data_IF_270814971098
#
_entry.id   IF_270814971098
#
_cell.length_a   1.000
_cell.length_b   1.000
_cell.length_c   1.000
_cell.angle_alpha   90.00
_cell.angle_beta   90.00
_cell.angle_gamma   90.00
#
_symmetry.space_group_name_H-M   'P 1'
#
loop_
_entity.id
_entity.type
_entity.pdbx_description
1 polymer ?
#
# COMPACT_ATOMS: atom_id res chain seq x y z
N UNK A 1 22.62 -54.19 15.18
CA UNK A 1 22.72 -53.46 15.30
C UNK A 1 22.77 -52.94 13.65
N UNK A 2 21.59 -52.41 12.86
CA UNK A 2 21.86 -51.62 11.76
C UNK A 2 20.57 -50.89 11.58
N UNK A 3 21.62 -49.33 11.53
CA UNK A 3 20.73 -47.76 11.25
C UNK A 3 20.91 -48.04 10.07
N UNK A 4 19.99 -47.99 8.85
CA UNK A 4 19.74 -47.32 7.76
C UNK A 4 18.80 -46.59 8.12
N UNK A 5 18.73 -45.24 7.64
CA UNK A 5 17.94 -44.16 7.89
C UNK A 5 17.26 -44.38 6.55
N UNK A 6 15.53 -44.33 6.47
CA UNK A 6 14.80 -44.18 5.70
C UNK A 6 15.28 -42.09 5.43
N UNK A 7 15.43 -42.32 4.18
CA UNK A 7 15.86 -40.87 3.43
C UNK A 7 14.15 -40.46 3.54
N UNK A 8 13.64 -39.00 3.79
CA UNK A 8 12.67 -38.24 3.70
C UNK A 8 13.76 -37.48 2.71
N UNK A 9 13.16 -38.12 1.46
CA UNK A 9 13.11 -36.93 0.18
C UNK A 9 11.65 -36.57 0.39
N UNK A 10 11.58 -35.55 0.71
CA UNK A 10 10.45 -34.68 0.57
C UNK A 10 11.32 -33.82 -0.52
N UNK A 11 10.95 -33.90 -1.84
CA UNK A 11 10.92 -33.52 -2.74
C UNK A 11 9.94 -32.34 -2.58
N UNK A 12 10.26 -31.12 -1.97
CA UNK A 12 9.41 -30.05 -2.20
C UNK A 12 9.92 -29.79 -4.01
N UNK A 13 8.86 -29.65 -5.10
CA UNK A 13 9.01 -29.81 -6.28
C UNK A 13 8.56 -28.48 -6.38
N UNK A 14 10.03 -27.64 -6.50
CA UNK A 14 10.40 -26.15 -6.60
C UNK A 14 9.48 -25.84 -8.29
N UNK A 15 8.26 -25.76 -8.47
CA UNK A 15 7.78 -25.04 -9.67
C UNK A 15 8.63 -23.86 -9.95
N UNK A 16 9.84 -24.25 -11.02
CA UNK A 16 10.72 -23.42 -11.49
C UNK A 16 9.62 -22.20 -12.10
N UNK A 17 8.95 -21.52 -11.58
CA UNK A 17 8.10 -20.58 -12.20
C UNK A 17 8.79 -20.07 -13.19
N UNK A 18 8.61 -19.85 -14.44
CA UNK A 18 9.63 -19.38 -15.32
C UNK A 18 9.18 -17.71 -15.63
N UNK A 19 10.68 -17.03 -15.99
CA UNK A 19 10.68 -15.62 -15.55
C UNK A 19 9.81 -15.04 -16.18
N UNK A 20 8.97 -15.69 -16.95
CA UNK A 20 7.50 -14.84 -17.38
C UNK A 20 6.25 -14.43 -16.01
N UNK A 21 6.29 -15.37 -15.57
CA UNK A 21 5.53 -15.27 -14.54
C UNK A 21 5.80 -14.61 -13.10
N UNK A 22 7.27 -14.76 -12.90
CA UNK A 22 7.79 -13.73 -11.98
C UNK A 22 7.80 -12.38 -12.68
N UNK A 23 7.95 -12.14 -13.71
CA UNK A 23 7.55 -10.73 -14.27
C UNK A 23 6.38 -10.32 -14.31
N UNK A 24 5.33 -10.97 -14.77
CA UNK A 24 3.86 -10.48 -14.34
C UNK A 24 3.55 -10.61 -13.12
N UNK A 25 3.85 -11.39 -11.92
CA UNK A 25 3.52 -11.20 -11.13
C UNK A 25 4.10 -9.24 -10.52
N UNK A 26 5.27 -9.25 -11.06
CA UNK A 26 6.22 -7.98 -10.38
C UNK A 26 5.62 -6.36 -11.07
N UNK A 27 5.40 -6.87 -12.19
CA UNK A 27 4.34 -5.96 -12.99
C UNK A 27 2.66 -5.50 -12.18
N UNK A 28 1.94 -6.84 -11.73
CA UNK A 28 0.54 -6.54 -11.09
C UNK A 28 1.09 -5.89 -10.24
N UNK A 29 2.15 -6.79 -9.05
CA UNK A 29 2.08 -5.94 -7.60
C UNK A 29 2.31 -4.14 -7.69
N UNK A 30 3.50 -4.23 -9.14
CA UNK A 30 3.34 -2.25 -9.19
C UNK A 30 2.46 -1.60 -9.39
N UNK A 31 1.29 -2.50 -10.26
CA UNK A 31 -0.39 -1.70 -10.44
C UNK A 31 -0.58 -1.68 -9.05
N UNK A 32 -0.80 -2.58 -8.64
CA UNK A 32 -1.97 -2.69 -7.22
C UNK A 32 -1.42 -1.74 -6.45
N UNK A 33 -0.18 -1.44 -5.85
CA UNK A 33 0.64 -0.38 -5.50
C UNK A 33 0.33 0.96 -6.09
N UNK A 34 0.50 1.23 -6.91
CA UNK A 34 0.02 2.62 -7.40
C UNK A 34 -1.59 2.76 -7.48
N UNK A 35 -2.46 1.57 -7.92
CA UNK A 35 -3.64 2.08 -7.46
C UNK A 35 -4.27 1.88 -6.03
N UNK A 36 -3.44 1.41 -5.28
CA UNK A 36 -3.41 1.69 -3.73
C UNK A 36 -3.33 3.04 -3.31
N UNK A 37 -1.83 3.30 -3.77
CA UNK A 37 -1.54 5.20 -3.62
C UNK A 37 -2.20 6.00 -3.51
N UNK A 38 -2.91 5.57 -5.14
CA UNK A 38 -4.10 6.80 -5.67
C UNK A 38 -5.63 6.69 -4.92
N UNK A 39 -5.67 5.25 -4.31
CA UNK A 39 -7.14 5.57 -3.68
C UNK A 39 -6.90 5.85 -2.37
N UNK A 40 -5.83 5.61 -1.56
CA UNK A 40 -5.24 5.78 -0.13
C UNK A 40 -5.27 7.60 0.00
N UNK A 41 -4.86 8.52 -1.11
CA UNK A 41 -4.43 9.53 -1.46
C UNK A 41 -6.00 10.24 -1.35
N UNK A 42 -6.95 9.16 -2.20
CA UNK A 42 -7.85 10.34 -2.43
C UNK A 42 -9.09 10.09 -0.98
N UNK A 43 -9.14 9.34 -0.74
CA UNK A 43 -9.52 8.62 0.79
C UNK A 43 -9.18 9.93 1.97
N UNK A 44 -7.59 10.22 1.47
CA UNK A 44 -7.12 11.39 2.70
C UNK A 44 -7.90 12.52 2.33
N UNK A 45 -7.67 12.81 0.85
CA UNK A 45 -8.09 14.25 0.62
C UNK A 45 -9.95 14.22 1.02
N UNK A 46 -10.64 13.10 0.65
CA UNK A 46 -11.82 13.64 0.77
C UNK A 46 -12.10 13.41 2.22
N UNK A 47 -11.80 12.84 3.22
CA UNK A 47 -11.73 12.88 4.42
C UNK A 47 -11.24 13.98 5.16
N UNK A 48 -10.02 14.57 4.96
CA UNK A 48 -9.94 16.56 5.36
C UNK A 48 -10.78 17.45 4.70
N UNK A 49 -11.23 17.32 3.50
CA UNK A 49 -12.52 18.13 3.17
C UNK A 49 -13.74 18.09 3.73
N UNK A 50 -14.29 16.64 4.65
CA UNK A 50 -15.68 16.88 5.42
C UNK A 50 -15.41 16.65 6.16
N UNK A 51 -13.71 17.16 7.02
CA UNK A 51 -13.96 17.17 8.31
C UNK A 51 -12.89 18.96 8.81
N UNK A 52 -12.62 19.35 7.73
CA UNK A 52 -11.90 20.95 7.84
C UNK A 52 -13.00 22.32 8.79
N UNK A 53 -14.03 21.74 8.71
CA UNK A 53 -14.75 22.85 9.22
C UNK A 53 -15.53 22.11 10.39
N UNK A 54 -15.09 21.21 10.92
CA UNK A 54 -15.56 20.45 12.23
C UNK A 54 -14.52 21.43 13.18
N UNK A 55 -14.47 21.80 14.41
CA UNK A 55 -14.11 22.08 15.53
C UNK A 55 -13.58 21.11 16.27
N UNK A 56 -14.25 20.11 16.41
CA UNK A 56 -13.66 18.42 17.52
C UNK A 56 -12.06 18.33 16.53
N UNK A 57 -12.63 17.42 15.56
CA UNK A 57 -11.44 17.53 14.53
C UNK A 57 -10.35 18.27 14.46
N UNK A 58 -10.25 19.88 14.40
CA UNK A 58 -9.20 20.63 14.39
C UNK A 58 -9.07 20.87 15.56
N UNK A 59 -9.54 20.53 16.38
CA UNK A 59 -8.85 20.88 18.36
C UNK A 59 -7.67 19.63 17.86
N UNK A 60 -8.24 18.19 17.60
CA UNK A 60 -7.57 17.05 17.97
C UNK A 60 -6.60 16.46 17.22
N UNK A 61 -6.60 17.19 16.29
CA UNK A 61 -5.23 17.54 15.21
C UNK A 61 -4.48 18.89 15.39
N UNK A 62 -4.76 19.50 16.43
CA UNK A 62 -4.10 20.90 16.57
C UNK A 62 -3.93 21.79 15.44
N UNK A 63 -4.63 21.90 14.23
CA UNK A 63 -4.32 22.62 13.06
C UNK A 63 -5.68 23.59 13.07
N UNK A 64 -5.31 24.59 12.64
CA UNK A 64 -6.38 25.48 11.85
C UNK A 64 -6.89 25.10 10.83
N UNK A 65 -8.11 25.58 10.17
CA UNK A 65 -8.94 24.92 9.03
C UNK A 65 -8.17 25.30 7.92
N UNK A 66 -7.57 26.46 7.65
CA UNK A 66 -6.25 27.04 6.58
C UNK A 66 -4.99 25.91 6.47
N UNK A 67 -4.35 25.60 7.51
CA UNK A 67 -3.30 24.69 7.23
C UNK A 67 -4.54 23.26 6.78
N UNK A 68 -5.50 22.62 7.28
CA UNK A 68 -6.25 21.64 6.62
C UNK A 68 -6.03 21.79 5.31
N UNK A 69 -6.81 22.90 4.65
CA UNK A 69 -6.71 22.80 3.15
C UNK A 69 -5.66 23.44 2.66
N UNK A 70 -4.45 24.19 2.95
CA UNK A 70 -2.89 24.32 2.87
C UNK A 70 -2.56 22.89 2.27
N UNK A 71 -2.65 22.01 3.49
CA UNK A 71 -2.31 20.48 3.20
C UNK A 71 -3.18 19.60 2.17
N UNK A 72 -4.40 20.30 2.18
CA UNK A 72 -5.65 19.16 0.94
C UNK A 72 -4.53 19.70 -0.69
N UNK A 73 -4.50 21.89 -0.21
CA UNK A 73 -3.85 21.37 -2.23
C UNK A 73 -2.19 20.89 -1.89
N UNK A 74 -1.62 20.83 -0.73
CA UNK A 74 -0.16 20.07 -1.07
C UNK A 74 -0.48 18.74 -1.99
N UNK A 75 -1.14 18.09 -1.17
CA UNK A 75 -1.95 16.58 -1.37
C UNK A 75 -2.46 16.51 -3.12
N UNK A 76 -2.88 17.52 -2.96
CA UNK A 76 -3.57 17.29 -5.12
C UNK A 76 -2.05 17.84 -5.67
N UNK A 77 -1.42 18.84 -5.39
CA UNK A 77 -0.14 19.17 -6.31
C UNK A 77 0.77 18.04 -6.32
N UNK A 78 0.98 17.10 -5.35
CA UNK A 78 2.15 15.93 -5.31
C UNK A 78 1.39 15.37 -6.68
N UNK A 79 2.24 15.02 -7.21
CA UNK A 79 2.10 13.57 -8.62
C UNK A 79 1.75 12.36 -8.16
N UNK A 80 0.68 11.53 -8.46
CA UNK A 80 0.81 10.46 -7.88
C UNK A 80 1.43 10.10 -8.03
N UNK A 81 2.69 9.44 -8.98
CA UNK A 81 4.10 8.98 -8.99
C UNK A 81 5.04 9.95 -9.61
#
# INVERSE_FOLDING_TARGET
MKINSAKNSHATESESKTPFEQFKRNVLARMVHAVWLLWRKHELISSLERRKNDPHFLNDIGLTQKDVEREIEKLRAQKPF
#
